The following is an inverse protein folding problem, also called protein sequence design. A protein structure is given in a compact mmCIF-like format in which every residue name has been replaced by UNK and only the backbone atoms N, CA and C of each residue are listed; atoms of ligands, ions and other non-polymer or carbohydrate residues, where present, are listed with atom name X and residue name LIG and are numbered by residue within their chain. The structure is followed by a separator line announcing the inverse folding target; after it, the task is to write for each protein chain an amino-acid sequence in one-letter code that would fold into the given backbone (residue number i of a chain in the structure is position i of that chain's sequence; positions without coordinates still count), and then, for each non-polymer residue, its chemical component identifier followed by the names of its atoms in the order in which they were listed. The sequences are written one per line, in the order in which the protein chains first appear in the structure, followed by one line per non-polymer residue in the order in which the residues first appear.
data_IF_517871897449
#
_entry.id   IF_517871897449
#
_cell.length_a   1.000
_cell.length_b   1.000
_cell.length_c   1.000
_cell.angle_alpha   90.00
_cell.angle_beta   90.00
_cell.angle_gamma   90.00
#
_symmetry.space_group_name_H-M   'P 1'
#
loop_
_entity.id
_entity.type
_entity.pdbx_description
1 polymer ?
#
# COMPACT_ATOMS: atom_id res chain seq x y z
N UNK A 1 17.94 7.85 19.13
CA UNK A 1 16.51 7.84 20.07
C UNK A 1 16.43 9.09 18.26
N UNK A 2 15.25 8.11 17.17
CA UNK A 2 14.72 8.29 16.00
C UNK A 2 13.56 9.53 16.29
N UNK A 3 13.71 10.89 16.12
CA UNK A 3 13.27 12.35 16.19
C UNK A 3 11.91 11.96 14.29
N UNK A 4 11.16 10.76 14.74
CA UNK A 4 9.91 11.39 13.66
C UNK A 4 8.62 10.49 14.39
N UNK A 5 8.48 9.98 15.62
CA UNK A 5 6.70 9.56 16.02
C UNK A 5 6.22 10.81 16.95
N UNK A 6 5.78 11.47 15.77
CA UNK A 6 4.35 12.39 15.77
C UNK A 6 3.31 11.04 16.21
N UNK A 7 2.86 10.94 17.21
CA UNK A 7 1.82 9.84 17.15
C UNK A 7 0.23 10.32 16.17
N UNK A 8 -0.28 9.55 15.21
CA UNK A 8 -1.01 9.72 14.40
C UNK A 8 -2.30 10.09 15.63
N UNK A 9 -3.15 11.04 15.89
CA UNK A 9 -3.68 11.12 16.82
C UNK A 9 -4.76 9.76 17.25
N UNK A 10 -4.91 9.69 18.54
CA UNK A 10 -6.13 8.31 18.77
C UNK A 10 -5.66 6.94 18.27
N UNK A 11 -4.18 6.83 17.73
CA UNK A 11 -4.31 5.21 16.75
C UNK A 11 -2.62 4.81 18.17
N UNK A 12 -2.74 4.08 18.48
CA UNK A 12 -2.19 2.89 19.66
C UNK A 12 -1.28 2.05 18.81
N UNK A 13 0.21 2.50 19.35
CA UNK A 13 1.30 1.41 18.58
C UNK A 13 1.21 -0.32 18.70
N UNK A 14 1.31 -0.73 18.04
CA UNK A 14 1.55 -2.07 17.66
C UNK A 14 2.73 -2.52 17.84
N UNK A 15 3.48 -2.10 16.86
CA UNK A 15 4.99 -2.55 16.66
C UNK A 15 5.80 -0.86 16.46
N UNK A 16 7.13 -0.82 16.01
CA UNK A 16 8.08 0.11 15.72
C UNK A 16 7.00 1.40 14.15
N UNK A 17 6.42 0.37 13.36
CA UNK A 17 5.76 0.56 12.39
C UNK A 17 4.34 0.24 12.20
N UNK A 18 3.98 -0.10 13.07
CA UNK A 18 2.02 -0.92 13.01
C UNK A 18 1.70 0.09 14.24
N UNK A 19 0.46 0.29 13.52
CA UNK A 19 -0.17 1.26 14.60
C UNK A 19 -1.88 0.37 14.56
N UNK A 20 -2.79 0.42 15.46
CA UNK A 20 -4.06 0.23 15.49
C UNK A 20 -5.17 1.65 16.01
N UNK A 21 -6.20 2.26 14.91
CA UNK A 21 -7.05 2.79 15.46
C UNK A 21 -8.05 2.13 15.56
N UNK A 22 -8.88 1.98 17.13
CA UNK A 22 -10.47 1.61 16.71
C UNK A 22 -11.50 2.76 17.35
N UNK A 23 -12.18 2.63 16.33
CA UNK A 23 -13.37 3.78 16.71
C UNK A 23 -13.52 3.52 18.16
N UNK A 24 -14.26 4.56 19.08
CA UNK A 24 -15.73 4.38 20.41
C UNK A 24 -16.80 3.39 19.81
N UNK A 25 -16.64 2.77 20.79
CA UNK A 25 -18.07 1.64 20.58
C UNK A 25 -19.18 2.45 20.47
N UNK A 26 -19.42 1.69 18.77
CA UNK A 26 -20.92 2.48 18.17
C UNK A 26 -21.44 1.07 18.23
N UNK A 27 -23.48 0.93 17.61
CA UNK A 27 -23.89 0.05 17.59
C UNK A 27 -23.20 -0.93 16.57
N UNK A 28 -22.69 -2.27 16.76
CA UNK A 28 -22.45 -3.07 15.67
C UNK A 28 -23.38 -2.53 14.24
N UNK A 29 -22.35 -2.74 13.04
CA UNK A 29 -23.94 -2.55 11.95
C UNK A 29 -23.78 -4.13 11.03
N UNK A 30 -25.19 -4.56 10.93
CA UNK A 30 -25.78 -5.64 11.14
C UNK A 30 -24.59 -6.07 9.74
N UNK A 31 -24.47 -7.60 9.70
CA UNK A 31 -23.22 -8.33 8.61
C UNK A 31 -24.17 -7.96 7.33
N UNK A 32 -24.21 -7.59 6.35
CA UNK A 32 -24.86 -7.45 4.67
C UNK A 32 -23.73 -7.19 4.33
N UNK A 33 -23.29 -8.23 2.58
CA UNK A 33 -22.95 -8.14 1.82
C UNK A 33 -22.15 -6.61 1.12
N UNK A 34 -23.17 -5.80 0.76
CA UNK A 34 -22.61 -4.62 0.74
C UNK A 34 -22.34 -3.29 1.98
N UNK A 35 -22.02 -4.14 3.03
CA UNK A 35 -22.08 -3.59 4.06
C UNK A 35 -20.81 -2.86 4.30
N UNK A 36 -20.18 -1.63 4.98
CA UNK A 36 -19.13 -1.02 4.58
C UNK A 36 -17.91 -1.95 5.23
N UNK A 37 -17.11 -1.81 5.07
CA UNK A 37 -15.44 -2.30 5.56
C UNK A 37 -15.74 -2.01 7.12
N UNK A 38 -15.64 -3.09 7.91
CA UNK A 38 -15.11 -3.00 9.19
C UNK A 38 -13.74 -3.31 9.64
N UNK A 39 -12.91 -3.02 8.62
CA UNK A 39 -11.78 -2.98 8.77
C UNK A 39 -10.73 -2.98 7.83
N UNK A 40 -9.77 -1.65 8.12
CA UNK A 40 -9.32 -1.36 7.10
C UNK A 40 -7.64 -1.37 7.31
N UNK A 41 -6.94 -1.95 6.33
CA UNK A 41 -5.55 -1.61 6.24
C UNK A 41 -5.10 -0.37 5.45
N UNK A 42 -4.24 0.08 6.25
CA UNK A 42 -3.64 1.20 5.66
C UNK A 42 -2.04 1.00 5.50
N UNK A 43 -1.47 0.61 3.88
CA UNK A 43 -0.04 0.38 3.47
C UNK A 43 0.43 1.98 3.13
N UNK A 44 0.82 2.69 4.17
CA UNK A 44 1.40 4.14 4.10
C UNK A 44 2.62 4.14 2.90
N UNK A 45 2.48 5.02 2.21
CA UNK A 45 4.24 5.13 1.64
C UNK A 45 5.71 5.26 2.34
N UNK A 46 6.53 5.33 1.28
CA UNK A 46 7.84 5.30 2.28
C UNK A 46 8.01 7.15 3.24
N UNK A 47 8.24 6.39 4.19
CA UNK A 47 8.40 7.87 5.10
C UNK A 47 7.28 9.06 5.31
N UNK A 48 6.56 8.44 4.63
CA UNK A 48 5.15 9.27 4.74
C UNK A 48 4.68 10.39 5.91
N UNK A 49 4.99 11.33 6.27
CA UNK A 49 5.25 12.38 7.36
C UNK A 49 3.29 11.57 8.12
N UNK A 50 3.19 11.98 8.94
CA UNK A 50 1.92 11.93 9.51
C UNK A 50 0.84 12.62 9.22
N UNK A 51 0.96 14.06 8.83
CA UNK A 51 0.29 15.06 8.41
C UNK A 51 -0.55 14.12 6.73
N UNK A 52 -0.16 13.65 6.19
CA UNK A 52 -0.18 13.26 4.84
C UNK A 52 -0.92 11.84 5.13
N UNK A 53 -0.61 10.95 6.22
CA UNK A 53 -1.46 10.05 6.54
C UNK A 53 -2.58 10.54 6.67
N UNK A 54 -2.71 11.43 8.19
CA UNK A 54 -4.20 11.80 8.24
C UNK A 54 -5.18 12.08 7.46
N UNK A 55 -4.66 12.90 6.35
CA UNK A 55 -5.87 12.88 5.28
C UNK A 55 -6.47 11.55 4.41
N UNK A 56 -5.64 10.59 4.60
CA UNK A 56 -6.73 9.12 4.49
C UNK A 56 -7.33 8.17 5.20
N UNK A 57 -6.28 8.85 6.68
CA UNK A 57 -7.00 7.69 7.87
C UNK A 57 -8.55 8.47 8.55
N UNK A 58 -8.84 9.92 8.64
CA UNK A 58 -9.52 10.83 8.69
C UNK A 58 -10.50 10.58 7.44
N UNK A 59 -10.43 10.56 6.03
CA UNK A 59 -11.45 10.42 5.30
C UNK A 59 -11.93 8.88 5.59
N UNK A 60 -11.47 7.66 5.60
CA UNK A 60 -11.70 6.46 6.21
C UNK A 60 -12.72 6.68 7.65
N UNK A 61 -12.26 7.21 8.46
CA UNK A 61 -13.15 8.01 9.58
C UNK A 61 -14.09 8.08 9.06
N UNK A 62 -14.24 9.19 8.44
CA UNK A 62 -15.66 9.81 7.95
C UNK A 62 -16.51 8.64 7.49
N UNK A 63 -15.63 8.40 6.61
CA UNK A 63 -16.58 6.80 5.66
C UNK A 63 -17.13 5.69 6.53
N UNK A 64 -16.26 5.18 7.04
CA UNK A 64 -16.14 3.86 7.99
C UNK A 64 -16.28 4.14 9.70
N UNK A 65 -17.58 4.90 9.85
CA UNK A 65 -17.34 5.30 11.75
C UNK A 65 -16.74 4.23 12.60
N UNK A 66 -17.62 3.01 12.11
CA UNK A 66 -17.32 2.04 12.70
C UNK A 66 -15.53 1.18 12.61
N UNK A 67 -15.02 1.21 11.58
CA UNK A 67 -14.01 0.78 11.10
C UNK A 67 -12.85 1.01 12.04
N UNK A 68 -12.13 -0.28 12.28
CA UNK A 68 -11.02 0.08 12.88
C UNK A 68 -10.31 -0.22 11.51
N UNK A 69 -8.76 0.86 11.85
CA UNK A 69 -7.63 0.96 10.89
C UNK A 69 -5.90 0.51 11.26
N UNK A 70 -5.86 -0.49 10.73
CA UNK A 70 -4.51 -0.73 11.01
C UNK A 70 -3.61 -0.62 9.72
N UNK A 71 -2.69 0.74 10.86
CA UNK A 71 -1.78 1.40 9.64
C UNK A 71 -0.36 0.63 9.77
N UNK A 72 0.22 0.22 8.43
CA UNK A 72 1.51 0.27 8.49
C UNK A 72 2.06 1.14 7.91
N UNK A 73 3.20 1.57 8.47
CA UNK A 73 4.32 2.78 7.97
C UNK A 73 5.71 2.04 7.25
N UNK A 74 6.53 2.60 6.12
CA UNK A 74 7.26 1.77 5.78
C UNK A 74 8.39 2.97 6.19
N UNK A 75 9.74 2.59 5.91
CA UNK A 75 10.83 3.52 6.41
C UNK A 75 12.23 2.74 5.68
N UNK A 76 12.91 3.33 5.63
CA UNK A 76 14.33 3.67 4.89
C UNK A 76 14.84 1.88 5.02
N UNK A 77 14.76 1.30 6.48
CA UNK A 77 15.61 0.05 6.81
C UNK A 77 14.47 -0.92 6.10
N UNK A 78 13.57 -0.89 6.41
CA UNK A 78 12.64 -1.75 5.79
C UNK A 78 12.97 -2.45 4.42
N UNK A 79 13.10 -1.13 3.62
CA UNK A 79 13.48 -1.11 2.20
C UNK A 79 14.47 -1.40 1.49
N UNK A 80 15.42 -1.15 2.41
CA UNK A 80 17.16 -1.28 2.10
C UNK A 80 17.88 -2.43 3.12
N UNK A 81 17.83 -2.35 4.08
CA UNK A 81 18.68 -3.21 4.96
C UNK A 81 18.13 -4.53 6.05
N UNK A 82 16.58 -4.57 6.36
CA UNK A 82 16.26 -5.07 7.50
C UNK A 82 15.56 -6.38 6.40
N UNK A 83 15.79 -7.85 6.88
CA UNK A 83 15.68 -8.98 6.11
C UNK A 83 13.94 -9.01 6.24
N UNK A 84 13.64 -9.70 5.33
CA UNK A 84 12.00 -10.17 4.97
C UNK A 84 11.58 -10.96 6.30
N UNK A 85 12.30 -11.79 6.70
CA UNK A 85 12.30 -12.79 8.23
C UNK A 85 12.08 -11.77 9.50
N UNK A 86 13.08 -10.74 9.45
CA UNK A 86 12.76 -9.85 10.21
C UNK A 86 11.50 -9.12 10.14
N UNK A 87 11.12 -8.28 9.04
CA UNK A 87 9.93 -7.65 9.05
C UNK A 87 8.57 -8.05 9.09
N UNK A 88 9.02 -9.45 8.93
CA UNK A 88 7.27 -10.55 9.07
C UNK A 88 7.44 -10.81 10.75
N UNK A 89 8.84 -10.86 11.41
CA UNK A 89 8.16 -11.01 12.78
C UNK A 89 7.70 -9.27 13.22
N UNK A 90 8.09 -8.43 12.78
CA UNK A 90 7.59 -7.39 13.24
C UNK A 90 6.21 -7.31 12.89
N UNK A 91 5.72 -8.09 12.57
CA UNK A 91 3.97 -7.39 11.31
C UNK A 91 3.06 -8.91 12.30
N UNK A 92 4.18 -9.34 13.75
CA UNK A 92 2.96 -10.52 14.09
C UNK A 92 2.03 -9.90 14.41
N UNK A 93 2.01 -8.85 15.52
CA UNK A 93 1.16 -7.79 15.96
C UNK A 93 -0.44 -7.39 15.32
N UNK A 94 0.20 -7.31 13.70
CA UNK A 94 -0.89 -6.77 12.73
C UNK A 94 -1.47 -8.30 12.57
N UNK A 95 -1.05 -9.32 12.57
CA UNK A 95 -1.16 -10.54 12.00
C UNK A 95 -2.56 -11.33 12.65
N UNK A 96 -2.51 -11.05 14.23
CA UNK A 96 -3.43 -10.97 15.25
C UNK A 96 -4.23 -10.16 15.39
N UNK A 97 -4.14 -9.02 15.21
CA UNK A 97 -5.10 -7.68 14.80
C UNK A 97 -6.42 -8.49 13.94
N UNK A 98 -6.00 -9.14 13.23
CA UNK A 98 -6.55 -9.41 11.74
C UNK A 98 -7.03 -10.90 11.68
N UNK A 99 -6.55 -11.87 12.58
CA UNK A 99 -7.13 -12.96 13.16
C UNK A 99 -8.26 -12.68 13.80
N UNK A 100 -7.88 -11.51 14.90
CA UNK A 100 -9.45 -11.48 15.59
C UNK A 100 -10.35 -10.78 14.30
N UNK A 101 -10.00 -9.61 13.51
CA UNK A 101 -10.90 -9.14 12.77
C UNK A 101 -11.96 -10.11 12.08
N UNK A 102 -10.89 -11.24 11.21
CA UNK A 102 -11.39 -12.23 9.99
C UNK A 102 -12.07 -13.09 11.31
N UNK A 103 -12.16 -13.49 12.21
CA UNK A 103 -12.67 -14.68 12.92
C UNK A 103 -14.18 -13.73 13.25
N UNK A 104 -14.38 -12.48 13.66
CA UNK A 104 -15.16 -11.60 13.99
C UNK A 104 -16.28 -11.46 12.19
N UNK A 105 -15.54 -12.02 11.39
CA UNK A 105 -16.27 -11.87 10.09
C UNK A 105 -16.78 -10.58 9.42
N UNK A 106 -14.92 -9.66 9.91
CA UNK A 106 -15.32 -8.19 9.49
C UNK A 106 -15.08 -8.03 7.79
N UNK A 107 -15.73 -7.43 6.89
CA UNK A 107 -14.92 -6.98 5.80
C UNK A 107 -14.12 -6.75 6.16
N UNK A 108 -13.09 -6.63 5.27
CA UNK A 108 -11.32 -6.12 5.24
C UNK A 108 -11.02 -5.04 4.29
N UNK A 109 -10.67 -4.17 4.37
CA UNK A 109 -10.47 -3.50 2.87
C UNK A 109 -8.63 -2.94 3.26
N UNK A 110 -8.12 -3.67 1.69
CA UNK A 110 -6.59 -3.67 2.29
C UNK A 110 -6.16 -1.88 0.44
N UNK A 111 -5.88 -0.94 1.06
CA UNK A 111 -5.35 0.49 0.86
C UNK A 111 -4.02 0.59 0.83
N UNK A 112 -3.07 0.30 0.12
CA UNK A 112 -1.67 0.53 -0.35
C UNK A 112 -1.17 1.69 -0.83
N UNK A 113 -0.43 2.41 -0.81
CA UNK A 113 -0.07 3.47 -1.43
C UNK A 113 1.60 3.12 -2.00
N UNK A 114 2.05 3.47 -2.90
CA UNK A 114 3.30 3.55 -3.52
C UNK A 114 3.96 2.26 -3.05
N UNK A 115 5.03 1.94 -3.89
CA UNK A 115 6.20 1.04 -3.39
C UNK A 115 6.54 0.31 -2.28
N UNK A 116 6.07 1.58 -1.54
CA UNK A 116 6.38 1.43 0.00
C UNK A 116 5.31 0.70 0.34
N UNK A 117 4.17 1.11 0.52
CA UNK A 117 2.67 0.22 1.04
C UNK A 117 2.77 -1.23 0.31
N UNK A 118 3.07 -1.07 -0.62
CA UNK A 118 3.52 -2.79 -1.52
C UNK A 118 4.36 -3.61 -1.08
N UNK A 119 5.41 -3.19 -0.09
CA UNK A 119 6.22 -4.03 0.15
C UNK A 119 5.83 -3.93 1.74
N UNK A 120 4.90 -3.29 2.17
CA UNK A 120 4.42 -3.67 3.74
C UNK A 120 3.19 -4.76 3.45
N UNK A 121 2.44 -4.26 2.49
CA UNK A 121 1.29 -5.43 2.21
C UNK A 121 1.63 -6.57 1.81
N UNK A 122 2.64 -6.83 0.64
CA UNK A 122 3.37 -8.31 0.53
C UNK A 122 4.15 -9.36 1.75
N UNK A 123 4.53 -8.03 2.35
CA UNK A 123 5.10 -8.73 3.51
C UNK A 123 3.98 -9.31 4.28
N UNK A 124 2.83 -8.62 4.76
CA UNK A 124 1.97 -8.88 5.90
C UNK A 124 0.93 -10.31 5.18
N UNK A 125 0.89 -10.19 3.86
CA UNK A 125 0.38 -11.01 3.15
C UNK A 125 0.88 -12.56 3.44
N UNK A 126 2.88 -12.29 3.23
CA UNK A 126 3.53 -13.51 3.37
C UNK A 126 3.36 -13.94 4.93
N UNK A 127 3.29 -12.90 5.72
CA UNK A 127 3.23 -13.24 7.69
C UNK A 127 2.15 -13.73 8.03
N UNK A 128 0.98 -13.39 7.17
CA UNK A 128 -0.20 -14.30 7.70
C UNK A 128 -0.33 -15.72 6.95
N UNK A 129 0.08 -15.96 6.16
CA UNK A 129 0.40 -17.43 5.41
C UNK A 129 1.32 -18.06 6.14
N UNK A 130 2.50 -17.67 6.57
CA UNK A 130 2.97 -18.21 7.35
C UNK A 130 2.83 -18.59 8.67
N UNK A 131 1.18 -17.81 9.11
CA UNK A 131 0.83 -18.07 10.46
C UNK A 131 -0.72 -18.81 10.54
N UNK A 132 -1.38 -18.99 9.27
CA UNK A 132 -2.30 -19.01 9.48
C UNK A 132 -2.88 -20.18 7.42
N UNK A 133 -1.98 -20.69 7.48
CA UNK A 133 -1.73 -21.52 5.89
C UNK A 133 -2.44 -21.12 4.58
N UNK A 134 -3.14 -19.77 4.90
CA UNK A 134 -4.18 -19.35 4.01
C UNK A 134 -3.39 -18.06 3.39
N UNK A 135 -4.38 -17.38 2.30
CA UNK A 135 -4.19 -16.13 1.71
C UNK A 135 -4.44 -15.01 2.58
N UNK A 136 -4.20 -13.77 2.70
CA UNK A 136 -4.49 -13.02 3.25
C UNK A 136 -5.81 -12.52 3.23
N UNK A 137 -6.73 -12.08 3.77
CA UNK A 137 -8.50 -12.46 4.62
C UNK A 137 -8.49 -11.18 4.13
N UNK A 138 -8.61 -10.40 2.53
CA UNK A 138 -9.31 -9.36 2.12
C UNK A 138 -10.10 -9.20 1.13
N UNK A 139 -11.24 -8.19 1.52
CA UNK A 139 -12.94 -7.82 0.33
C UNK A 139 -11.97 -7.59 -1.20
N UNK A 140 -11.38 -6.14 -0.91
CA UNK A 140 -10.88 -5.47 -1.71
C UNK A 140 -9.35 -5.04 -1.37
N UNK A 141 -8.87 -4.77 -2.72
CA UNK A 141 -7.66 -3.77 -2.67
C UNK A 141 -7.59 -2.80 -3.52
N UNK A 142 -6.97 -1.50 -2.95
CA UNK A 142 -7.16 -0.41 -3.48
C UNK A 142 -5.33 -0.60 -3.53
N UNK A 143 -4.92 0.36 -4.87
CA UNK A 143 -3.51 0.00 -5.25
C UNK A 143 -3.28 1.98 -5.40
N UNK A 144 -2.87 2.65 -4.88
CA UNK A 144 -2.82 4.07 -5.04
C UNK A 144 -1.45 4.43 -5.76
N UNK A 145 -0.62 4.67 -6.83
CA UNK A 145 0.55 4.73 -7.26
C UNK A 145 1.54 3.78 -7.10
N UNK A 146 1.22 2.64 -7.49
CA UNK A 146 1.55 1.26 -7.51
C UNK A 146 1.13 0.24 -8.07
N UNK A 147 2.13 -0.86 -8.12
CA UNK A 147 3.42 -1.09 -8.47
C UNK A 147 3.88 -0.36 -9.44
N UNK A 148 5.26 0.21 -9.22
CA UNK A 148 6.25 0.90 -9.98
C UNK A 148 7.00 -0.18 -10.71
N UNK A 149 7.77 0.57 -11.95
CA UNK A 149 8.56 -0.68 -12.69
C UNK A 149 9.70 -1.14 -12.27
N UNK A 150 9.96 -2.48 -12.26
CA UNK A 150 11.23 -3.13 -12.06
C UNK A 150 12.12 -2.56 -12.73
N UNK A 151 12.33 -1.93 -14.01
CA UNK A 151 13.28 -1.30 -14.75
C UNK A 151 13.66 0.34 -14.18
N UNK A 152 15.25 0.24 -13.25
CA UNK A 152 15.78 0.99 -13.15
C UNK A 152 16.14 2.03 -14.10
N UNK A 153 16.06 2.13 -15.04
CA UNK A 153 16.26 2.98 -15.83
C UNK A 153 15.32 4.27 -16.16
N UNK A 154 13.64 3.67 -16.24
CA UNK A 154 12.46 3.92 -16.21
C UNK A 154 12.11 4.74 -14.84
N UNK A 155 12.67 4.21 -14.01
CA UNK A 155 12.15 4.59 -12.68
C UNK A 155 13.55 5.91 -12.27
N UNK A 156 14.53 6.23 -12.55
CA UNK A 156 15.80 6.85 -12.84
C UNK A 156 15.02 7.58 -13.88
N UNK A 157 15.25 8.13 -14.92
CA UNK A 157 14.34 8.41 -16.05
C UNK A 157 13.24 9.41 -15.00
N UNK A 158 11.78 8.90 -14.80
CA UNK A 158 11.20 9.48 -13.94
C UNK A 158 11.39 10.54 -12.94
N UNK A 159 12.12 9.96 -12.05
CA UNK A 159 12.87 10.92 -11.22
C UNK A 159 13.80 11.97 -11.09
N UNK A 160 14.72 11.96 -12.54
CA UNK A 160 15.76 12.83 -13.44
C UNK A 160 14.91 13.83 -13.51
N UNK A 161 13.48 13.36 -14.60
CA UNK A 161 12.85 14.38 -14.92
C UNK A 161 11.80 15.49 -14.40
N UNK A 162 11.53 14.56 -13.32
CA UNK A 162 10.42 14.91 -12.34
C UNK A 162 11.12 16.33 -12.00
N UNK A 163 12.04 16.58 -11.64
CA UNK A 163 12.70 17.96 -11.17
C UNK A 163 13.42 19.05 -12.32
N UNK A 164 12.96 20.12 -12.23
CA UNK A 164 13.71 21.42 -12.96
C UNK A 164 15.01 21.01 -13.14
N UNK A 165 15.35 21.41 -14.38
CA UNK A 165 17.02 21.68 -14.57
C UNK A 165 18.14 22.09 -14.03
N UNK A 166 17.64 23.25 -13.17
CA UNK A 166 18.49 23.80 -12.47
C UNK A 166 18.72 22.96 -11.17
N UNK A 167 17.89 21.98 -11.16
CA UNK A 167 17.83 21.41 -9.01
C UNK A 167 17.92 20.06 -9.67
N UNK A 168 18.52 19.41 -10.83
CA UNK A 168 18.73 17.91 -11.21
C UNK A 168 19.83 16.97 -10.61
N UNK A 169 20.62 17.79 -10.19
CA UNK A 169 21.68 17.73 -9.35
C UNK A 169 21.17 16.85 -7.93
N UNK A 170 20.59 17.56 -7.68
CA UNK A 170 19.84 17.03 -6.09
C UNK A 170 18.70 15.71 -5.86
N UNK A 171 18.10 16.13 -7.41
CA UNK A 171 17.36 14.85 -7.83
C UNK A 171 18.28 13.13 -8.45
N UNK A 172 19.74 14.14 -9.08
CA UNK A 172 20.38 12.58 -9.21
C UNK A 172 21.05 12.23 -7.69
N UNK A 173 21.59 13.09 -6.74
CA UNK A 173 22.31 12.73 -5.72
C UNK A 173 20.94 11.74 -5.03
N UNK A 174 19.92 12.57 -4.98
CA UNK A 174 18.54 11.36 -4.33
C UNK A 174 18.16 10.32 -4.79
N UNK A 175 18.60 10.22 -6.02
CA UNK A 175 18.56 9.07 -7.06
C UNK A 175 19.48 7.86 -6.37
N UNK A 176 21.02 8.46 -6.20
CA UNK A 176 21.93 7.55 -6.20
C UNK A 176 22.29 7.20 -4.99
N UNK A 177 21.55 7.82 -3.40
CA UNK A 177 21.69 8.01 -2.57
C UNK A 177 20.40 6.76 -1.45
N UNK A 178 19.48 6.59 -2.55
CA UNK A 178 18.14 6.31 -2.23
C UNK A 178 17.51 5.38 -3.18
N UNK A 179 16.99 5.62 -4.18
CA UNK A 179 16.64 4.82 -5.09
C UNK A 179 17.64 3.74 -5.57
N UNK A 180 19.15 4.43 -5.58
CA UNK A 180 19.89 3.01 -6.53
C UNK A 180 19.99 2.02 -5.78
N UNK A 181 20.33 1.86 -4.25
CA UNK A 181 20.04 1.17 -3.49
C UNK A 181 19.48 0.16 -3.46
N UNK A 182 17.93 0.47 -3.60
CA UNK A 182 16.96 -0.25 -3.55
C UNK A 182 17.06 -1.08 -4.58
N UNK A 183 17.33 -1.03 -6.05
CA UNK A 183 17.66 -1.76 -6.87
C UNK A 183 18.51 -2.30 -6.86
N UNK A 184 20.16 -2.16 -6.80
CA UNK A 184 21.22 -2.24 -6.67
C UNK A 184 21.96 -3.46 -5.31
N UNK A 185 21.09 -3.25 -4.03
CA UNK A 185 21.61 -3.85 -3.36
C UNK A 185 21.03 -5.59 -3.40
N UNK A 186 19.62 -5.65 -3.57
CA UNK A 186 19.42 -7.16 -4.09
C UNK A 186 19.64 -8.04 -5.04
N UNK A 187 20.17 -7.04 -6.14
CA UNK A 187 20.86 -7.74 -7.03
C UNK A 187 22.38 -8.17 -6.79
N UNK A 188 22.71 -7.12 -6.15
CA UNK A 188 24.69 -8.16 -5.51
C UNK A 188 24.80 -9.08 -4.23
N UNK A 189 23.47 -9.97 -4.36
CA UNK A 189 23.15 -10.55 -3.57
C UNK A 189 22.08 -11.92 -4.17
N UNK A 190 22.03 -11.88 -5.52
CA UNK A 190 21.44 -12.60 -6.10
C UNK A 190 19.71 -12.84 -5.74
N UNK A 191 19.34 -11.77 -5.68
CA UNK A 191 17.77 -11.98 -5.31
C UNK A 191 16.89 -10.53 -6.38
N UNK A 192 15.75 -10.68 -6.60
CA UNK A 192 15.03 -9.98 -7.52
C UNK A 192 15.08 -8.67 -7.15
N UNK A 193 14.97 -7.70 -7.79
CA UNK A 193 14.98 -6.30 -7.57
C UNK A 193 13.58 -6.32 -6.65
N UNK A 194 13.68 -5.21 -5.64
CA UNK A 194 12.54 -5.02 -4.59
C UNK A 194 10.95 -5.44 -5.54
N UNK A 195 10.96 -4.07 -6.60
CA UNK A 195 9.78 -3.89 -7.26
C UNK A 195 9.42 -5.09 -7.84
N UNK A 196 10.30 -5.76 -8.95
CA UNK A 196 9.89 -7.29 -9.16
C UNK A 196 9.35 -8.31 -8.34
N UNK A 197 10.08 -8.26 -7.06
CA UNK A 197 9.75 -9.23 -5.53
C UNK A 197 8.18 -8.47 -5.65
N UNK A 198 7.76 -7.07 -5.32
CA UNK A 198 6.47 -6.87 -4.95
C UNK A 198 5.66 -7.18 -6.33
N UNK A 199 5.86 -6.94 -7.52
CA UNK A 199 5.04 -7.03 -8.32
C UNK A 199 4.42 -8.89 -8.85
N UNK A 200 5.61 -9.60 -8.35
CA UNK A 200 5.00 -10.82 -8.11
C UNK A 200 3.96 -11.65 -7.21
N UNK A 201 4.58 -10.74 -5.87
CA UNK A 201 3.87 -10.68 -4.31
C UNK A 201 2.40 -10.29 -4.85
N UNK A 202 1.93 -9.32 -5.44
CA UNK A 202 0.85 -8.58 -5.26
C UNK A 202 -0.12 -9.50 -6.46
N UNK A 203 0.60 -10.53 -7.18
CA UNK A 203 -0.08 -11.23 -8.23
C UNK A 203 0.12 -12.51 -7.84
N UNK A 204 0.30 -12.52 -6.11
CA UNK A 204 0.38 -14.22 -6.26
C UNK A 204 -0.49 -15.11 -5.21
N UNK A 205 -1.28 -15.53 -6.08
CA UNK A 205 -2.29 -16.36 -5.62
C UNK A 205 -2.54 -16.97 -4.37
N UNK A 206 -1.57 -17.23 -4.13
CA UNK A 206 -1.63 -17.77 -2.68
C UNK A 206 -1.22 -16.95 -1.79
N UNK A 207 -1.21 -15.37 -1.84
CA UNK A 207 -1.39 -14.51 -1.24
C UNK A 207 -2.03 -13.38 -1.01
N UNK A 208 -3.16 -13.32 -2.45
CA UNK A 208 -3.87 -12.42 -2.47
C UNK A 208 -4.89 -13.60 -3.39
N UNK A 209 -5.99 -13.65 -2.88
CA UNK A 209 -6.91 -14.49 -3.48
C UNK A 209 -7.42 -13.68 -5.08
N UNK A 210 -7.69 -14.52 -5.98
CA UNK A 210 -8.06 -13.71 -7.19
C UNK A 210 -9.43 -13.54 -7.92
N UNK A 211 -9.75 -13.84 -6.77
CA UNK A 211 -11.27 -13.70 -7.02
C UNK A 211 -11.45 -12.25 -5.95
N UNK A 212 -10.58 -11.30 -5.74
CA UNK A 212 -10.67 -10.16 -4.64
C UNK A 212 -10.47 -9.22 -6.19
N UNK A 213 -11.49 -8.24 -5.80
CA UNK A 213 -11.60 -7.33 -6.77
C UNK A 213 -10.51 -6.27 -6.09
N UNK A 214 -9.34 -5.79 -7.33
CA UNK A 214 -8.90 -4.35 -6.74
C UNK A 214 -8.56 -3.39 -8.12
N UNK A 215 -8.72 -2.53 -7.41
CA UNK A 215 -8.50 -1.37 -8.14
C UNK A 215 -7.23 -0.62 -8.32
N UNK A 216 -6.49 0.32 -9.83
CA UNK A 216 -5.70 0.97 -9.20
C UNK A 216 -5.87 2.31 -9.73
N UNK A 217 -5.18 2.88 -8.88
CA UNK A 217 -5.64 4.32 -8.79
C UNK A 217 -4.32 5.00 -9.62
N UNK A 218 -4.35 5.78 -10.51
CA UNK A 218 -2.58 6.60 -11.05
C UNK A 218 -3.09 7.39 -11.50
N UNK A 219 -1.43 8.30 -11.78
CA UNK A 219 -2.16 9.10 -12.68
C UNK A 219 -0.71 9.30 -13.72
N UNK A 220 -1.50 10.21 -15.57
CA UNK A 220 -0.44 10.50 -16.22
C UNK A 220 1.05 11.03 -15.93
N UNK A 221 0.92 12.18 -14.91
CA UNK A 221 1.94 13.01 -14.35
C UNK A 221 2.47 12.24 -13.10
N UNK A 222 2.31 11.51 -12.58
CA UNK A 222 3.27 10.54 -11.57
C UNK A 222 4.76 10.81 -12.03
N UNK A 223 5.19 11.12 -11.54
CA UNK A 223 6.86 10.93 -11.68
C UNK A 223 7.51 10.08 -11.03
N UNK A 224 6.91 9.64 -10.15
CA UNK A 224 7.70 8.74 -9.48
C UNK A 224 7.24 7.15 -9.37
N UNK A 225 5.69 6.87 -10.12
CA UNK A 225 5.46 5.49 -10.50
C UNK A 225 4.94 6.17 -12.07
N UNK A 226 5.50 5.32 -13.10
CA UNK A 226 5.25 5.67 -14.11
C UNK A 226 3.57 4.59 -14.34
N UNK A 227 2.71 5.75 -15.07
CA UNK A 227 1.42 5.14 -15.42
C UNK A 227 1.75 3.43 -15.95
N UNK A 228 2.12 3.35 -17.33
CA UNK A 228 2.40 2.45 -17.82
C UNK A 228 2.89 1.38 -17.46
N UNK A 229 3.42 1.64 -16.31
CA UNK A 229 3.96 0.25 -15.23
C UNK A 229 2.78 0.02 -14.39
N UNK A 230 2.22 0.78 -13.65
CA UNK A 230 0.82 0.68 -13.47
C UNK A 230 -0.29 -0.47 -14.45
N UNK A 231 -0.38 0.22 -15.35
CA UNK A 231 -1.28 -0.11 -16.85
C UNK A 231 -0.61 -2.02 -16.69
N UNK A 232 0.69 -2.06 -17.13
CA UNK A 232 1.72 -3.22 -17.37
C UNK A 232 1.02 -4.19 -16.37
N UNK A 233 0.80 -3.84 -14.85
CA UNK A 233 0.54 -4.70 -13.79
C UNK A 233 -0.61 -5.07 -13.81
N UNK A 234 -1.35 -4.22 -13.59
CA UNK A 234 -3.11 -4.72 -14.02
C UNK A 234 -3.33 -5.43 -15.04
N UNK A 235 -2.76 -5.68 -16.25
CA UNK A 235 -2.91 -6.09 -17.56
C UNK A 235 -2.09 -7.95 -17.15
N UNK A 236 -1.21 -7.83 -16.55
CA UNK A 236 -0.48 -9.01 -15.94
C UNK A 236 -1.42 -9.18 -14.91
N UNK A 237 -2.12 -8.88 -14.01
CA UNK A 237 -3.14 -9.14 -13.08
C UNK A 237 -4.30 -9.94 -13.38
N UNK A 238 -5.23 -9.20 -14.46
CA UNK A 238 -5.95 -9.21 -15.24
C UNK A 238 -5.88 -11.17 -16.05
N UNK A 239 -4.91 -11.07 -16.98
CA UNK A 239 -4.07 -12.34 -17.61
C UNK A 239 -4.00 -13.50 -16.27
N UNK A 240 -3.86 -13.25 -15.05
CA UNK A 240 -3.78 -14.20 -14.21
C UNK A 240 -5.17 -14.74 -13.50
N UNK A 241 -5.79 -14.12 -14.12
CA UNK A 241 -7.34 -14.33 -13.02
C UNK A 241 -8.12 -13.25 -12.41
N UNK A 242 -7.42 -12.34 -11.95
CA UNK A 242 -7.69 -11.09 -10.79
C UNK A 242 -8.70 -10.50 -11.92
N UNK A 243 -9.94 -10.10 -10.91
CA UNK A 243 -10.67 -9.04 -11.12
C UNK A 243 -9.84 -7.58 -11.03
N UNK A 244 -9.58 -6.95 -11.99
CA UNK A 244 -8.34 -5.75 -11.61
C UNK A 244 -9.34 -4.27 -12.52
N UNK A 245 -9.72 -3.36 -12.13
CA UNK A 245 -9.97 -1.73 -12.44
C UNK A 245 -8.85 -0.94 -12.73
N UNK A 246 -8.76 -0.34 -13.64
CA UNK A 246 -8.12 1.32 -13.90
C UNK A 246 -8.95 2.84 -13.61
N UNK A 247 -8.14 3.21 -12.63
CA UNK A 247 -8.84 4.50 -12.18
C UNK A 247 -7.70 5.62 -12.78
N UNK A 248 -7.28 6.30 -13.97
CA UNK A 248 -7.16 7.00 -14.50
C UNK A 248 -6.83 8.49 -13.66
N UNK A 249 -6.13 9.32 -13.63
CA UNK A 249 -6.31 10.59 -13.25
C UNK A 249 -5.30 11.58 -14.11
N UNK A 250 -5.77 12.70 -14.41
CA UNK A 250 -4.70 13.50 -15.46
C UNK A 250 -3.40 14.67 -15.09
N UNK A 251 -3.57 14.95 -13.95
CA UNK A 251 -2.78 16.34 -13.47
C UNK A 251 -2.17 15.61 -11.67
N UNK A 252 -3.02 14.51 -10.98
CA UNK A 252 -2.34 14.13 -9.72
C UNK A 252 -0.75 14.17 -9.81
N UNK A 253 -0.21 14.32 -8.50
CA UNK A 253 1.71 14.12 -8.07
C UNK A 253 0.98 12.75 -7.84
N UNK A 254 1.94 11.79 -7.68
CA UNK A 254 2.41 10.79 -6.80
C UNK A 254 1.48 10.33 -5.45
N UNK A 255 0.44 9.87 -5.35
CA UNK A 255 -0.37 9.25 -4.14
C UNK A 255 -1.08 10.75 -3.97
N UNK A 256 -1.13 11.47 -4.53
CA UNK A 256 -1.96 12.77 -4.16
C UNK A 256 -3.34 12.85 -5.06
N UNK A 257 -3.81 11.82 -5.52
CA UNK A 257 -4.95 11.10 -6.77
C UNK A 257 -6.14 12.03 -6.62
N UNK A 258 -6.39 11.92 -5.19
CA UNK A 258 -7.11 12.48 -4.14
C UNK A 258 -7.84 13.94 -4.13
N UNK A 259 -6.64 14.88 -4.61
CA UNK A 259 -6.58 16.38 -4.70
C UNK A 259 -6.79 16.74 -5.39
N UNK A 260 -7.04 15.72 -6.73
CA UNK A 260 -7.41 16.39 -8.26
C UNK A 260 -8.74 16.36 -8.64
N UNK A 261 -9.23 14.93 -7.76
CA UNK A 261 -10.97 14.71 -7.76
C UNK A 261 -10.87 13.67 -6.83
N UNK A 262 -11.68 14.05 -5.64
CA UNK A 262 -12.34 13.31 -4.40
C UNK A 262 -13.58 12.59 -5.01
N UNK A 263 -14.53 13.02 -5.49
CA UNK A 263 -15.62 12.30 -5.58
C UNK A 263 -15.32 11.18 -6.49
N UNK A 264 -14.42 11.24 -7.82
CA UNK A 264 -13.79 10.30 -8.44
C UNK A 264 -13.01 8.78 -7.34
N UNK A 265 -11.93 9.48 -6.74
CA UNK A 265 -11.18 8.97 -5.90
C UNK A 265 -11.88 8.04 -5.07
N UNK A 266 -12.76 8.66 -4.23
CA UNK A 266 -13.35 7.89 -3.00
C UNK A 266 -14.49 6.95 -3.76
N UNK A 267 -15.27 7.23 -4.82
CA UNK A 267 -15.66 6.45 -5.71
C UNK A 267 -15.51 5.35 -6.02
N UNK A 268 -13.88 5.52 -6.28
CA UNK A 268 -13.27 4.24 -6.88
C UNK A 268 -12.87 3.01 -5.46
N UNK A 269 -12.84 3.67 -4.69
CA UNK A 269 -12.64 3.07 -3.56
C UNK A 269 -13.82 2.36 -2.93
N UNK A 270 -15.37 3.10 -2.79
CA UNK A 270 -16.36 2.28 -2.75
C UNK A 270 -17.02 0.86 -3.97
N UNK A 271 -16.39 1.74 -5.18
CA UNK A 271 -16.94 0.15 -6.74
C UNK A 271 -16.07 -0.98 -6.09
N UNK A 272 -15.09 -0.68 -5.82
CA UNK A 272 -13.91 -1.91 -6.09
C UNK A 272 -14.54 -2.57 -4.33
N UNK A 273 -15.06 -2.40 -3.51
CA UNK A 273 -15.76 -2.66 -2.03
C UNK A 273 -16.98 -2.99 -2.97
N UNK A 274 -18.00 -2.65 -3.45
CA UNK A 274 -19.16 -3.13 -3.81
C UNK A 274 -19.02 -4.03 -5.05
N UNK A 275 -17.66 -4.45 -5.10
CA UNK A 275 -17.59 -5.61 -6.15
C UNK A 275 -17.04 -7.13 -5.86
N UNK A 276 -16.89 -6.62 -4.84
CA UNK A 276 -16.32 -8.26 -3.59
C UNK A 276 -17.39 -8.96 -3.47
#
# INVERSE_FOLDING_TARGET
MSPNNIPLPKFTSLSQRTALYRPPPTTPPQPSPKAPPQTIILCAWFRALPKHISKYTTAHQLRNPSADILLLQSGVADMIFTSHATQRAHLLPAVETLRAAHAAGNRILLHVFSNGGANSAVQLAHAWREAMGTPLPVDAVVLDSCPGSPDIRLAATAVITSIPRSQQWWATFFVWMVIMPLFVSPMLVGSPNLVEWLRRGLNDGSLFPREVPRAYLYSEVDRLVPFSAVEEHCASARNAGYKASLVRFRGSAHVAHVNEDKMRYWGAVDDVLGSS
#
